data_IF_484282371825
#
_entry.id   IF_484282371825
#
_cell.length_a   1.000
_cell.length_b   1.000
_cell.length_c   1.000
_cell.angle_alpha   90.00
_cell.angle_beta   90.00
_cell.angle_gamma   90.00
#
_symmetry.space_group_name_H-M   'P 1'
#
loop_
_entity.id
_entity.type
_entity.pdbx_description
1 polymer ?
#
# COMPACT_ATOMS: atom_id res chain seq x y z
N UNK A 1 23.63 0.45 -20.28
CA UNK A 1 23.08 -0.20 -19.01
C UNK A 1 21.13 -0.86 -19.23
N UNK A 2 20.96 -1.85 -19.69
CA UNK A 2 19.95 -2.53 -20.59
C UNK A 2 19.21 -2.25 -19.32
N UNK A 3 17.95 -1.59 -19.23
CA UNK A 3 16.70 -2.05 -17.86
C UNK A 3 16.25 -3.15 -18.78
N UNK A 4 16.59 -4.81 -18.03
CA UNK A 4 16.10 -5.75 -18.07
C UNK A 4 14.14 -5.71 -17.33
N UNK A 5 13.42 -5.83 -18.19
CA UNK A 5 12.26 -5.90 -17.40
C UNK A 5 11.91 -6.97 -16.50
N UNK A 6 11.81 -6.90 -14.71
CA UNK A 6 11.59 -7.76 -14.26
C UNK A 6 9.85 -8.17 -15.01
N UNK A 7 9.83 -9.42 -14.78
CA UNK A 7 8.82 -10.24 -15.44
C UNK A 7 7.47 -10.02 -14.06
N UNK A 8 7.34 -8.86 -13.87
CA UNK A 8 6.40 -8.58 -13.02
C UNK A 8 4.67 -8.58 -13.23
N UNK A 9 4.33 -9.78 -14.03
CA UNK A 9 2.88 -10.16 -14.63
C UNK A 9 1.60 -9.48 -13.81
N UNK A 10 1.97 -8.66 -12.53
CA UNK A 10 1.06 -7.69 -11.71
C UNK A 10 1.55 -6.83 -11.08
N UNK A 11 1.63 -5.11 -11.27
CA UNK A 11 1.99 -4.69 -10.84
C UNK A 11 1.36 -3.72 -9.52
N UNK A 12 1.50 -4.45 -8.14
CA UNK A 12 0.72 -4.03 -7.06
C UNK A 12 1.29 -2.55 -6.04
N UNK A 13 0.99 -1.75 -6.03
CA UNK A 13 1.46 -0.87 -5.35
C UNK A 13 0.34 0.50 -4.64
N UNK A 14 0.96 1.12 -3.34
CA UNK A 14 -0.11 2.10 -2.99
C UNK A 14 0.66 3.07 -2.48
N UNK A 15 0.20 4.31 -2.81
CA UNK A 15 0.29 5.67 -2.61
C UNK A 15 -0.40 6.71 -1.42
N UNK A 16 0.72 7.03 -0.63
CA UNK A 16 -0.05 8.43 0.43
C UNK A 16 0.46 9.47 -0.12
N UNK A 17 -1.29 10.48 -0.07
CA UNK A 17 -1.53 11.87 -0.26
C UNK A 17 -1.56 12.98 0.78
N UNK A 18 -0.71 13.82 0.68
CA UNK A 18 -1.72 14.80 1.52
C UNK A 18 -1.18 15.97 0.80
N UNK A 19 -2.77 16.85 0.75
CA UNK A 19 -3.17 18.38 -0.17
C UNK A 19 -2.05 18.30 -1.51
N UNK A 20 -2.58 16.93 -2.28
CA UNK A 20 -2.54 16.66 -3.74
C UNK A 20 -0.42 16.64 -3.38
N UNK A 21 -0.33 16.13 -2.44
CA UNK A 21 1.57 16.07 -2.49
C UNK A 21 1.63 14.65 -2.91
N UNK A 22 2.27 13.68 -3.06
CA UNK A 22 2.92 12.04 -2.40
C UNK A 22 3.87 12.41 -1.33
N UNK A 23 3.29 11.82 -0.36
CA UNK A 23 4.17 11.47 1.01
C UNK A 23 5.21 9.82 0.81
N UNK A 24 4.59 9.23 0.17
CA UNK A 24 5.04 7.76 0.58
C UNK A 24 4.19 6.87 -0.49
N UNK A 25 5.27 6.58 -1.01
CA UNK A 25 5.14 4.82 -2.03
C UNK A 25 5.74 3.41 -1.62
N UNK A 26 4.59 2.68 -2.12
CA UNK A 26 5.15 1.00 -1.62
C UNK A 26 4.66 0.03 -2.25
N UNK A 27 5.25 -1.14 -2.26
CA UNK A 27 4.52 -1.92 -3.04
C UNK A 27 4.75 -3.15 -2.67
N UNK A 28 3.70 -4.33 -2.82
CA UNK A 28 3.33 -5.61 -2.58
C UNK A 28 5.26 -6.20 -2.50
N UNK A 29 5.61 -6.74 -1.48
CA UNK A 29 6.95 -7.17 -1.41
C UNK A 29 6.66 -8.37 -0.77
N UNK A 30 7.27 -9.69 -1.85
CA UNK A 30 7.46 -10.70 -1.11
C UNK A 30 8.32 -11.08 0.03
N UNK A 31 8.05 -11.72 1.26
CA UNK A 31 9.48 -11.91 2.83
C UNK A 31 7.92 -12.17 3.62
N UNK A 32 9.00 -12.97 4.67
CA UNK A 32 8.20 -13.55 5.68
C UNK A 32 7.99 -12.58 7.06
N UNK A 33 6.91 -13.40 7.88
CA UNK A 33 6.56 -12.28 8.89
C UNK A 33 7.78 -12.41 10.12
N UNK A 34 9.02 -12.94 9.52
CA UNK A 34 10.47 -12.81 10.34
C UNK A 34 11.02 -11.67 10.40
N UNK A 35 10.24 -10.50 9.56
CA UNK A 35 11.05 -8.93 8.88
C UNK A 35 10.05 -8.41 9.92
N UNK A 36 8.81 -8.93 11.08
CA UNK A 36 8.78 -7.92 11.68
C UNK A 36 6.75 -7.68 11.82
N UNK A 37 6.44 -6.84 12.53
CA UNK A 37 4.84 -6.54 12.26
C UNK A 37 4.47 -5.77 10.98
N UNK A 38 3.18 -6.38 10.24
CA UNK A 38 3.34 -6.21 9.54
C UNK A 38 3.27 -7.04 7.90
N UNK A 39 3.89 -7.81 8.16
CA UNK A 39 3.69 -9.06 7.02
C UNK A 39 2.93 -10.12 7.58
N UNK A 40 2.48 -10.91 6.24
CA UNK A 40 2.09 -11.74 6.32
C UNK A 40 2.99 -13.13 6.11
N UNK A 41 2.42 -14.25 6.02
CA UNK A 41 3.09 -15.65 6.19
C UNK A 41 3.93 -15.65 5.00
N UNK A 42 3.49 -14.90 4.07
CA UNK A 42 4.62 -14.65 2.96
C UNK A 42 4.43 -13.43 2.11
N UNK A 43 3.85 -12.36 2.55
CA UNK A 43 4.33 -11.32 1.60
C UNK A 43 3.81 -10.29 2.61
N UNK A 44 4.28 -8.99 2.36
CA UNK A 44 4.04 -7.66 2.74
C UNK A 44 3.34 -7.09 2.01
N UNK A 45 1.92 -6.53 2.37
CA UNK A 45 0.53 -5.78 1.53
C UNK A 45 1.36 -4.57 1.15
N UNK A 46 0.82 -3.99 0.28
CA UNK A 46 1.29 -2.35 -0.14
C UNK A 46 0.67 -1.55 0.49
N UNK A 47 -0.65 -1.68 0.95
CA UNK A 47 -1.29 -1.03 1.98
C UNK A 47 -0.66 -0.56 3.34
N UNK A 48 -0.05 -1.80 3.88
CA UNK A 48 0.47 -1.71 5.38
C UNK A 48 1.98 -1.15 4.98
N UNK A 49 2.62 -1.60 3.62
CA UNK A 49 4.08 -1.44 3.26
C UNK A 49 4.31 0.32 3.41
N UNK A 50 3.40 0.81 2.83
CA UNK A 50 3.24 2.38 2.25
C UNK A 50 2.96 3.30 4.44
N UNK A 51 1.97 2.47 4.90
CA UNK A 51 2.28 2.80 6.15
C UNK A 51 3.10 2.95 6.86
N UNK A 52 3.96 1.85 7.45
CA UNK A 52 5.47 1.42 8.07
C UNK A 52 6.26 1.98 7.28
N UNK A 53 6.30 2.21 5.77
CA UNK A 53 7.44 3.14 4.98
C UNK A 53 7.51 4.80 5.07
N UNK A 54 6.15 5.51 5.48
CA UNK A 54 5.95 6.53 5.86
C UNK A 54 6.30 6.62 7.62
N UNK A 55 6.15 5.27 8.42
CA UNK A 55 6.72 5.73 9.46
C UNK A 55 6.29 6.07 10.95
N UNK A 56 5.36 7.66 10.64
CA UNK A 56 5.20 8.30 11.59
C UNK A 56 3.82 8.22 11.11
N UNK A 57 2.79 7.45 12.35
CA UNK A 57 1.40 7.36 12.11
C UNK A 57 0.48 8.83 12.41
N UNK A 58 1.35 9.42 13.26
CA UNK A 58 0.45 10.54 13.62
C UNK A 58 0.44 11.26 12.83
N UNK A 59 0.90 11.41 11.66
CA UNK A 59 1.21 12.35 10.71
C UNK A 59 0.23 11.83 9.19
N UNK A 60 -0.86 10.70 9.90
CA UNK A 60 -1.43 10.34 8.62
C UNK A 60 -3.04 11.19 8.79
N UNK A 61 -3.06 11.99 9.60
CA UNK A 61 -4.37 12.87 9.88
C UNK A 61 -4.07 13.92 8.43
N UNK A 62 -5.14 13.88 7.72
CA UNK A 62 -5.48 14.53 6.24
C UNK A 62 -4.91 13.77 5.14
N UNK A 63 -4.39 12.74 5.34
CA UNK A 63 -3.95 11.95 4.21
C UNK A 63 -5.03 11.43 3.66
N UNK A 64 -4.64 10.91 2.27
CA UNK A 64 -5.81 9.56 1.03
C UNK A 64 -4.41 9.03 1.01
N UNK A 65 -5.09 7.47 1.49
CA UNK A 65 -4.46 6.31 0.51
C UNK A 65 -5.13 5.93 -0.98
N UNK A 66 -4.11 5.47 -1.74
CA UNK A 66 -4.67 5.28 -3.02
C UNK A 66 -3.73 3.75 -3.01
N UNK A 67 -4.47 2.79 -3.61
CA UNK A 67 -4.24 1.64 -3.36
C UNK A 67 -4.10 1.15 -4.94
N UNK A 68 -3.13 0.51 -5.90
CA UNK A 68 -3.70 0.45 -7.55
C UNK A 68 -3.06 -0.84 -7.72
N UNK A 69 -3.93 -2.05 -8.62
CA UNK A 69 -3.24 -3.07 -9.15
C UNK A 69 -3.35 -2.73 -10.62
N UNK A 70 -2.44 -2.92 -11.45
CA UNK A 70 -2.11 -3.48 -12.85
C UNK A 70 -1.95 -3.91 -13.48
N UNK A 71 -2.53 -4.86 -14.44
CA UNK A 71 -2.44 -5.97 -15.17
C UNK A 71 -0.85 -5.54 -16.58
N UNK A 72 -0.15 -6.55 -16.96
CA UNK A 72 0.13 -6.21 -17.92
C UNK A 72 -0.12 -5.45 -19.71
N UNK A 73 -1.64 -5.41 -19.53
CA UNK A 73 -2.19 -4.46 -20.36
C UNK A 73 -2.77 -3.44 -20.13
N UNK A 74 -2.52 -2.93 -19.10
CA UNK A 74 -2.53 -1.48 -18.27
C UNK A 74 -3.88 -1.22 -18.07
N UNK A 75 -4.29 -2.63 -17.49
CA UNK A 75 -6.25 -2.67 -17.27
C UNK A 75 -5.99 -2.77 -15.70
N UNK A 76 -6.74 -1.79 -14.84
CA UNK A 76 -7.00 -1.71 -13.70
C UNK A 76 -7.60 -3.29 -13.38
N UNK A 77 -6.65 -3.61 -12.18
CA UNK A 77 -7.63 -4.87 -11.36
C UNK A 77 -8.49 -4.59 -10.15
N UNK A 78 -9.02 -5.51 -9.77
CA UNK A 78 -9.78 -5.19 -8.61
C UNK A 78 -8.69 -5.40 -6.82
N UNK A 79 -8.05 -4.70 -6.93
CA UNK A 79 -6.90 -4.36 -5.55
C UNK A 79 -7.83 -4.20 -4.34
N UNK A 80 -8.83 -4.83 -4.13
CA UNK A 80 -9.28 -4.62 -2.54
C UNK A 80 -8.76 -5.25 -1.53
N UNK A 81 -8.44 -4.74 -0.56
CA UNK A 81 -8.11 -5.01 0.55
C UNK A 81 -8.15 -5.83 1.37
N UNK A 82 -7.45 -6.93 1.58
CA UNK A 82 -7.58 -7.84 2.24
C UNK A 82 -7.90 -7.67 3.64
N UNK A 83 -9.07 -8.90 4.30
CA UNK A 83 -9.76 -8.60 5.90
C UNK A 83 -9.05 -7.96 6.76
N UNK A 84 -7.76 -8.02 6.71
CA UNK A 84 -6.58 -7.81 7.72
C UNK A 84 -6.35 -6.46 7.47
N UNK A 85 -5.82 -5.90 5.94
CA UNK A 85 -5.33 -4.71 5.65
C UNK A 85 -6.63 -3.86 5.70
N UNK A 86 -7.79 -4.00 5.70
CA UNK A 86 -9.40 -3.42 5.62
C UNK A 86 -9.22 -2.95 7.05
N UNK A 87 -8.99 -4.12 8.49
CA UNK A 87 -8.98 -3.36 9.79
C UNK A 87 -8.14 -2.56 10.04
N UNK A 88 -6.72 -2.99 9.40
CA UNK A 88 -6.08 -1.78 10.12
C UNK A 88 -5.87 -0.71 9.24
N UNK A 89 -6.40 -0.32 7.89
CA UNK A 89 -6.72 0.94 7.21
C UNK A 89 -8.19 1.83 7.96
N UNK A 90 -9.37 0.89 8.47
CA UNK A 90 -9.95 1.39 9.14
C UNK A 90 -9.89 1.79 10.58
N UNK A 91 -8.67 1.26 11.02
CA UNK A 91 -8.04 1.84 12.55
C UNK A 91 -7.51 3.06 11.89
N UNK A 92 -6.86 3.01 11.23
CA UNK A 92 -5.64 4.15 10.59
C UNK A 92 -6.68 5.55 10.04
N UNK A 93 -7.90 5.33 10.04
CA UNK A 93 -9.02 6.16 9.68
C UNK A 93 -9.69 6.68 11.07
N UNK A 94 -9.40 6.03 11.71
CA UNK A 94 -10.55 6.36 12.77
C UNK A 94 -9.47 7.10 13.84
N UNK A 95 -8.26 6.28 14.11
CA UNK A 95 -7.48 6.53 15.51
C UNK A 95 -6.32 7.75 14.68
N UNK A 96 -5.82 7.96 13.75
CA UNK A 96 -5.02 8.51 13.21
C UNK A 96 -5.27 9.51 12.12
N UNK A 97 -7.32 9.83 11.27
CA UNK A 97 -7.22 10.89 10.53
C UNK A 97 -6.92 10.42 9.74
N UNK A 98 -6.92 9.23 9.44
CA UNK A 98 -6.78 8.89 7.28
C UNK A 98 -8.18 9.23 7.09
N UNK A 99 -8.32 10.27 6.08
CA UNK A 99 -9.32 10.92 5.29
C UNK A 99 -10.00 9.80 4.53
N UNK A 100 -9.32 8.80 3.33
CA UNK A 100 -9.81 7.91 2.59
C UNK A 100 -8.75 7.30 1.98
N UNK A 101 -9.58 5.76 1.72
CA UNK A 101 -8.57 5.02 1.06
C UNK A 101 -9.39 4.74 -0.24
N UNK A 102 -8.68 4.44 -1.33
CA UNK A 102 -9.50 4.20 -2.72
C UNK A 102 -8.42 2.93 -2.96
N UNK A 103 -8.81 2.46 -4.01
CA UNK A 103 -8.63 1.15 -4.48
C UNK A 103 -9.11 0.92 -5.77
N UNK A 104 -8.52 0.63 -6.93
CA UNK A 104 -8.89 0.04 -8.11
C UNK A 104 -9.55 -1.27 -8.28
#
# INVERSE_FOLDING_TARGET
>A
MEYKPAHNLHLHYAELYKRNKLLASSRNRIGTRSRGCGWSDSTLHAERAVVKRFGDVSQLHGCILIVVRINKKGELLNSKPCSDCTKFLEKCMKEYGLLKVMYS
#
